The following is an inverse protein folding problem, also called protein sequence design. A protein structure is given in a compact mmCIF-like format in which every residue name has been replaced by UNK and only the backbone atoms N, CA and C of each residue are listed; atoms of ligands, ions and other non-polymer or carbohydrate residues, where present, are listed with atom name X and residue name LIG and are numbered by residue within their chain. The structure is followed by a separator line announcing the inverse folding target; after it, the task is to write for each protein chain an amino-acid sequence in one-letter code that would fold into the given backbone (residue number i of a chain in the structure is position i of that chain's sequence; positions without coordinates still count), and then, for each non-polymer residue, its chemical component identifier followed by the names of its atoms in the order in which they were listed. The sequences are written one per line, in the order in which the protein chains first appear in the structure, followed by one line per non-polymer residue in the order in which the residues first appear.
data_IF_249611091549
#
_entry.id   IF_249611091549
#
_cell.length_a   1.000
_cell.length_b   1.000
_cell.length_c   1.000
_cell.angle_alpha   90.00
_cell.angle_beta   90.00
_cell.angle_gamma   90.00
#
_symmetry.space_group_name_H-M   'P 1'
#
loop_
_entity.id
_entity.type
_entity.pdbx_description
1 polymer ?
#
# COMPACT_ATOMS: atom_id res chain seq x y z
N UNK A 1 -7.47 -2.98 -8.28
CA UNK A 1 -6.61 -4.02 -6.97
C UNK A 1 -7.17 -3.16 -5.94
N UNK A 2 -7.20 -2.24 -5.54
CA UNK A 2 -7.12 -1.64 -4.44
C UNK A 2 -8.89 -1.65 -3.77
N UNK A 3 -9.36 -1.82 -4.20
CA UNK A 3 -11.05 -1.24 -4.01
C UNK A 3 -11.35 -2.93 -3.72
N UNK A 4 -10.79 -3.83 -4.48
CA UNK A 4 -11.32 -5.35 -4.84
C UNK A 4 -10.60 -5.96 -3.45
N UNK A 5 -9.30 -5.57 -3.50
CA UNK A 5 -9.00 -6.21 -1.87
C UNK A 5 -9.13 -5.86 -0.56
N UNK A 6 -10.05 -4.48 -0.53
CA UNK A 6 -10.71 -3.53 0.52
C UNK A 6 -11.94 -4.31 0.84
N UNK A 7 -12.37 -5.03 -0.11
CA UNK A 7 -13.65 -5.62 0.14
C UNK A 7 -13.65 -6.90 1.26
N UNK A 8 -12.55 -7.62 0.83
CA UNK A 8 -12.06 -8.69 1.79
C UNK A 8 -11.91 -8.29 3.38
N UNK A 9 -12.11 -7.06 3.78
CA UNK A 9 -12.08 -6.59 5.24
C UNK A 9 -13.26 -5.57 5.52
N UNK A 10 -14.59 -5.72 4.77
CA UNK A 10 -15.79 -4.97 5.18
C UNK A 10 -16.44 -5.28 6.56
N UNK A 11 -16.25 -7.03 6.59
CA UNK A 11 -17.18 -7.32 7.84
C UNK A 11 -15.91 -6.89 9.16
N UNK A 12 -14.86 -6.85 9.08
CA UNK A 12 -13.71 -6.59 10.26
C UNK A 12 -13.75 -4.76 10.20
N UNK A 13 -14.07 -3.65 9.08
CA UNK A 13 -14.04 -2.35 9.10
C UNK A 13 -15.16 -1.80 9.77
N UNK A 14 -16.92 -2.84 9.27
CA UNK A 14 -17.77 -2.52 10.03
C UNK A 14 -17.56 -2.84 11.69
N UNK A 15 -17.34 -3.92 12.05
CA UNK A 15 -17.30 -4.20 12.97
C UNK A 15 -16.93 -3.15 14.12
N UNK A 16 -15.61 -2.46 13.57
CA UNK A 16 -14.09 -1.76 14.21
C UNK A 16 -15.16 -0.39 14.23
N UNK A 17 -16.53 -0.05 13.74
CA UNK A 17 -16.85 1.50 13.28
C UNK A 17 -15.96 1.95 12.54
N UNK A 18 -14.78 1.71 11.50
CA UNK A 18 -14.30 2.69 10.64
C UNK A 18 -14.84 2.93 9.82
N UNK A 19 -14.33 4.90 9.67
CA UNK A 19 -14.52 5.25 8.33
C UNK A 19 -13.69 5.27 7.28
N UNK A 20 -13.83 4.89 6.28
CA UNK A 20 -13.15 4.63 4.88
C UNK A 20 -12.96 5.65 4.51
N UNK A 21 -11.74 6.46 4.58
CA UNK A 21 -11.39 7.60 3.26
C UNK A 21 -10.78 6.71 2.47
N UNK A 22 -11.44 6.82 1.03
CA UNK A 22 -10.57 6.33 -0.36
C UNK A 22 -10.41 7.55 -1.34
N UNK A 23 -9.39 7.46 -1.36
CA UNK A 23 -8.62 8.78 -2.41
C UNK A 23 -7.82 8.36 -3.48
N UNK A 24 -8.59 7.33 -4.33
CA UNK A 24 -8.28 7.03 -5.63
C UNK A 24 -8.57 7.37 -7.02
N UNK A 25 -7.69 7.50 -8.05
CA UNK A 25 -8.22 8.39 -9.04
C UNK A 25 -9.37 7.12 -9.75
N UNK A 26 -10.21 7.86 -10.51
CA UNK A 26 -10.80 7.19 -11.56
C UNK A 26 -10.18 6.50 -12.59
N UNK A 27 -9.20 7.60 -13.12
CA UNK A 27 -8.38 6.64 -14.40
C UNK A 27 -7.78 5.78 -13.65
N UNK A 28 -7.43 4.12 -14.68
CA UNK A 28 -6.73 3.53 -14.12
C UNK A 28 -5.26 3.84 -14.07
N UNK A 29 -4.49 3.67 -13.08
CA UNK A 29 -2.79 3.96 -13.13
C UNK A 29 -1.97 3.14 -13.47
N UNK A 30 -1.84 2.03 -14.43
CA UNK A 30 -0.58 1.24 -14.80
C UNK A 30 0.82 1.00 -14.68
N UNK A 31 0.67 0.09 -13.89
CA UNK A 31 2.16 -0.10 -13.27
C UNK A 31 2.96 -1.89 -13.37
N UNK A 32 4.39 -1.69 -13.51
CA UNK A 32 4.95 -2.48 -12.98
C UNK A 32 5.05 -3.35 -12.69
N UNK A 33 4.91 -4.77 -12.33
CA UNK A 33 4.94 -5.86 -11.09
C UNK A 33 4.07 -7.00 -11.46
N UNK A 34 4.35 -8.26 -10.63
CA UNK A 34 3.75 -9.38 -10.32
C UNK A 34 2.14 -8.74 -9.26
N UNK A 35 1.14 -9.18 -10.25
CA UNK A 35 0.06 -8.78 -9.57
C UNK A 35 -0.54 -9.35 -8.23
N UNK A 36 -0.19 -10.88 -8.12
CA UNK A 36 -0.64 -11.69 -7.28
C UNK A 36 0.68 -10.98 -6.16
N UNK A 37 1.80 -10.97 -6.01
CA UNK A 37 2.64 -10.16 -5.19
C UNK A 37 2.58 -9.01 -4.52
N UNK A 38 1.74 -8.38 -5.55
CA UNK A 38 1.42 -6.61 -4.89
C UNK A 38 0.10 -7.32 -4.41
N UNK A 39 -0.45 -7.88 -5.05
CA UNK A 39 -2.05 -7.68 -4.25
C UNK A 39 -1.59 -8.19 -2.64
N UNK A 40 -0.90 -9.19 -2.62
CA UNK A 40 -0.67 -9.73 -0.97
C UNK A 40 0.37 -8.38 -0.37
N UNK A 41 1.04 -7.75 -0.73
CA UNK A 41 0.96 -6.21 0.02
C UNK A 41 0.07 -5.28 0.16
N UNK A 42 -0.78 -4.95 -0.77
CA UNK A 42 -2.09 -4.14 -0.01
C UNK A 42 -2.60 -5.04 0.80
N UNK A 43 -3.46 -6.27 0.55
CA UNK A 43 -3.86 -6.98 1.62
C UNK A 43 -3.29 -7.17 3.27
N UNK A 44 -1.77 -7.22 3.24
CA UNK A 44 -0.91 -6.78 4.54
C UNK A 44 -1.08 -5.54 5.52
N UNK A 45 -0.84 -4.64 4.37
CA UNK A 45 -1.08 -3.25 4.87
C UNK A 45 -2.69 -3.50 5.53
N UNK A 46 -3.78 -3.66 4.42
CA UNK A 46 -5.15 -3.77 5.15
C UNK A 46 -5.32 -4.20 6.01
N UNK A 47 -4.92 -5.46 6.40
CA UNK A 47 -4.54 -6.11 7.39
C UNK A 47 -4.65 -5.75 8.91
N UNK A 48 -2.71 -5.08 8.87
CA UNK A 48 -1.98 -4.65 10.00
C UNK A 48 -2.79 -3.05 9.97
N UNK A 49 -3.71 -2.68 8.93
CA UNK A 49 -4.67 -1.40 9.15
C UNK A 49 -5.70 -1.25 10.29
N UNK A 50 -6.13 -2.05 9.79
CA UNK A 50 -7.33 -2.79 10.56
C UNK A 50 -7.65 -3.31 12.26
N UNK A 51 -6.14 -4.12 11.72
CA UNK A 51 -5.91 -4.73 13.28
C UNK A 51 -5.55 -3.56 14.22
N UNK A 52 -5.05 -2.26 13.61
CA UNK A 52 -4.31 -1.30 14.68
C UNK A 52 -5.10 -0.16 14.42
N UNK A 53 -6.26 -0.26 13.96
CA UNK A 53 -6.48 1.07 14.07
C UNK A 53 -7.65 1.22 15.73
N UNK A 54 -7.51 2.58 16.31
CA UNK A 54 -8.67 2.30 17.31
C UNK A 54 -10.15 2.33 16.48
N UNK A 55 -11.14 1.84 17.29
CA UNK A 55 -12.52 1.67 17.04
C UNK A 55 -13.07 3.23 16.64
N UNK A 56 -13.96 3.36 15.83
CA UNK A 56 -14.59 4.56 15.15
C UNK A 56 -13.30 5.72 14.65
N UNK A 57 -12.56 5.19 14.69
CA UNK A 57 -11.63 6.22 13.35
C UNK A 57 -11.84 6.05 12.36
N UNK A 58 -10.84 6.77 11.16
CA UNK A 58 -10.81 6.75 9.82
C UNK A 58 -9.39 5.58 9.78
N UNK A 59 -9.68 5.05 8.61
CA UNK A 59 -8.59 4.14 7.56
C UNK A 59 -9.06 4.91 5.80
N UNK A 60 -7.50 5.19 5.83
CA UNK A 60 -7.01 6.29 4.67
C UNK A 60 -6.50 5.21 3.76
N UNK A 61 -7.48 5.60 2.75
CA UNK A 61 -6.57 4.55 1.56
C UNK A 61 -6.31 5.44 0.38
N UNK A 62 -5.04 6.00 0.15
CA UNK A 62 -4.82 7.26 -1.08
C UNK A 62 -3.64 6.60 -2.49
N UNK A 63 -3.99 7.08 -3.31
CA UNK A 63 -3.04 6.29 -4.74
C UNK A 63 -2.77 7.82 -5.63
N UNK A 64 -1.59 7.99 -5.86
CA UNK A 64 -1.32 8.84 -6.62
C UNK A 64 -0.19 8.61 -7.93
N UNK A 65 0.32 9.12 -8.47
CA UNK A 65 1.53 8.87 -9.32
C UNK A 65 2.42 10.59 -9.69
N UNK A 66 3.46 10.47 -9.97
CA UNK A 66 4.50 11.40 -10.75
C UNK A 66 4.74 11.28 -12.07
N UNK A 67 5.62 11.37 -12.48
CA UNK A 67 6.24 10.98 -14.20
C UNK A 67 6.96 9.36 -13.99
N UNK A 68 7.11 8.80 -12.70
CA UNK A 68 8.21 7.72 -12.92
C UNK A 68 7.71 6.53 -12.11
N UNK A 69 6.62 7.09 -10.72
CA UNK A 69 6.32 6.05 -10.04
C UNK A 69 4.57 6.69 -9.45
N UNK A 70 3.88 5.52 -9.34
CA UNK A 70 2.48 5.48 -8.63
C UNK A 70 3.37 5.32 -7.34
N UNK A 71 2.11 6.21 -6.28
CA UNK A 71 2.40 5.74 -4.69
C UNK A 71 0.85 5.67 -4.27
N UNK A 72 1.05 4.15 -3.02
CA UNK A 72 0.15 3.59 -2.83
C UNK A 72 0.51 4.31 -0.83
N UNK A 73 -0.39 5.13 -0.08
CA UNK A 73 -1.23 4.93 1.37
C UNK A 73 -2.23 4.18 1.72
N UNK A 74 -1.66 3.77 3.43
CA UNK A 74 -2.32 2.65 3.69
C UNK A 74 -2.23 3.72 5.21
N UNK A 75 -3.57 4.47 5.88
CA UNK A 75 -2.97 5.17 7.24
C UNK A 75 -4.64 4.57 8.05
N UNK A 76 -3.48 4.57 9.11
CA UNK A 76 -4.33 4.46 10.13
C UNK A 76 -4.37 5.05 11.61
N UNK A 77 -5.44 5.49 12.57
CA UNK A 77 -5.02 6.04 13.65
C UNK A 77 -5.36 4.73 14.69
N UNK A 78 -4.28 4.56 15.25
CA UNK A 78 -4.52 4.51 16.55
C UNK A 78 -2.81 4.47 17.93
N UNK A 79 -2.57 3.72 18.18
CA UNK A 79 -1.53 3.65 19.07
C UNK A 79 -0.06 4.33 18.16
N UNK A 80 0.86 5.73 18.46
CA UNK A 80 2.15 5.50 17.72
C UNK A 80 2.66 5.16 18.08
N UNK A 81 3.96 4.43 16.77
CA UNK A 81 5.08 3.82 16.91
C UNK A 81 6.14 4.19 17.45
N UNK A 82 6.95 4.36 18.40
CA UNK A 82 8.19 4.90 19.00
C UNK A 82 8.86 4.83 17.69
N UNK A 83 9.99 5.91 17.32
CA UNK A 83 11.03 6.22 16.41
C UNK A 83 12.05 4.75 16.46
N UNK A 84 12.48 3.86 17.86
CA UNK A 84 12.97 3.30 17.76
C UNK A 84 12.77 2.12 17.32
N UNK A 85 11.44 1.97 17.22
CA UNK A 85 10.65 0.11 17.02
C UNK A 85 10.26 0.44 15.08
N UNK A 86 10.55 1.89 14.45
CA UNK A 86 10.16 1.74 12.91
C UNK A 86 11.22 1.03 12.29
N UNK A 87 12.43 1.22 12.62
CA UNK A 87 13.23 0.22 11.50
C UNK A 87 13.45 -1.42 11.54
N UNK A 88 12.69 -1.61 13.39
CA UNK A 88 12.58 -2.74 13.03
C UNK A 88 11.05 -3.66 13.19
N UNK A 89 10.39 -2.57 12.47
CA UNK A 89 9.13 -3.23 11.84
C UNK A 89 8.50 -4.27 11.12
N UNK A 90 9.68 -3.91 9.76
CA UNK A 90 9.85 -5.16 8.73
C UNK A 90 11.33 -6.17 8.88
N UNK A 91 11.43 -6.20 10.08
CA UNK A 91 12.46 -8.01 10.50
C UNK A 91 11.58 -8.90 10.47
N UNK A 92 11.58 -10.05 10.50
CA UNK A 92 11.15 -11.25 10.41
C UNK A 92 10.97 -11.70 11.93
N UNK A 93 9.33 -12.11 12.14
CA UNK A 93 9.38 -12.20 13.59
C UNK A 93 9.16 -11.34 14.49
N UNK A 94 9.50 -9.71 13.97
CA UNK A 94 9.19 -8.63 15.00
C UNK A 94 7.60 -8.66 15.54
N UNK A 95 7.48 -8.35 16.31
CA UNK A 95 6.48 -8.01 17.10
C UNK A 95 6.37 -7.10 18.19
N UNK A 96 6.01 -5.29 18.04
CA UNK A 96 6.30 -4.52 18.65
C UNK A 96 5.81 -5.08 20.39
N UNK A 97 5.58 -3.93 21.09
CA UNK A 97 4.31 -4.47 22.87
C UNK A 97 2.99 -4.17 22.36
N UNK A 98 2.68 -3.27 21.35
CA UNK A 98 1.38 -3.05 20.84
C UNK A 98 0.54 -4.04 20.00
N UNK A 99 1.61 -4.51 18.80
CA UNK A 99 1.23 -6.07 18.60
C UNK A 99 1.02 -7.32 19.18
N UNK A 100 1.73 -7.31 20.33
CA UNK A 100 1.91 -8.61 21.02
C UNK A 100 0.91 -8.82 22.36
N UNK A 101 -0.19 -7.53 22.51
CA UNK A 101 -1.70 -7.77 22.82
C UNK A 101 -2.41 -7.51 22.02
N UNK A 102 -2.50 -6.62 20.99
CA UNK A 102 -3.65 -6.83 19.79
C UNK A 102 -3.79 -8.18 18.73
N UNK A 103 -2.40 -8.67 18.33
CA UNK A 103 -2.45 -9.78 17.45
C UNK A 103 -1.85 -10.95 18.08
N UNK A 104 -2.26 -11.79 19.13
CA UNK A 104 -1.96 -12.83 20.23
C UNK A 104 -1.50 -13.59 18.60
N UNK A 105 -2.27 -14.16 17.81
CA UNK A 105 -2.29 -15.15 17.58
C UNK A 105 -1.19 -15.04 15.78
N UNK A 106 -0.82 -13.44 16.19
CA UNK A 106 0.11 -13.58 14.52
C UNK A 106 1.39 -13.44 14.49
N UNK A 107 2.04 -13.74 13.60
CA UNK A 107 3.66 -14.55 14.10
C UNK A 107 4.51 -13.43 13.38
N UNK A 108 4.09 -12.11 13.22
CA UNK A 108 5.10 -11.22 13.22
C UNK A 108 5.77 -11.37 11.41
N UNK A 109 5.34 -11.74 9.85
CA UNK A 109 5.65 -12.21 9.29
C UNK A 109 4.97 -10.91 8.18
N UNK A 110 3.86 -10.45 8.17
CA UNK A 110 2.97 -9.54 7.06
C UNK A 110 4.14 -8.77 6.51
N UNK A 111 4.61 -7.72 7.65
CA UNK A 111 5.39 -6.66 6.88
C UNK A 111 6.59 -7.20 6.54
N UNK A 112 7.47 -8.20 6.99
CA UNK A 112 8.71 -8.64 6.30
C UNK A 112 8.53 -9.08 5.19
N UNK A 113 6.77 -9.55 4.45
CA UNK A 113 6.43 -10.61 3.78
C UNK A 113 6.36 -8.80 2.62
N UNK A 114 5.93 -7.72 2.91
CA UNK A 114 5.98 -6.87 2.12
C UNK A 114 6.85 -5.99 2.13
N UNK A 115 8.20 -5.95 2.53
CA UNK A 115 9.15 -5.09 2.51
C UNK A 115 10.33 -6.04 1.21
N UNK A 116 9.72 -7.95 1.75
CA UNK A 116 10.33 -8.76 0.50
C UNK A 116 10.14 -8.38 -1.08
N UNK A 117 8.67 -8.00 -0.97
CA UNK A 117 7.98 -8.91 -2.13
C UNK A 117 8.22 -7.12 -2.54
N UNK A 118 8.28 -5.84 -2.11
CA UNK A 118 9.03 -4.56 -3.06
C UNK A 118 10.03 -4.36 -2.80
N UNK A 119 11.31 -5.19 -2.60
CA UNK A 119 12.25 -4.67 -2.70
C UNK A 119 12.88 -5.84 -4.30
N UNK A 120 12.38 -7.07 -4.41
CA UNK A 120 11.97 -8.08 -5.14
C UNK A 120 12.03 -6.91 -6.71
N UNK A 121 10.84 -6.02 -6.83
CA UNK A 121 10.22 -5.22 -7.66
C UNK A 121 11.49 -3.80 -7.34
N UNK A 122 12.17 -4.13 -7.05
CA UNK A 122 13.00 -2.92 -6.82
C UNK A 122 12.53 -1.66 -6.46
N UNK A 123 11.69 -1.54 -5.40
CA UNK A 123 10.64 -0.44 -4.65
C UNK A 123 10.57 -0.39 -3.45
N UNK A 124 10.26 0.43 -2.50
CA UNK A 124 10.14 0.85 -1.59
C UNK A 124 9.27 0.93 -0.69
N UNK A 125 8.76 0.76 0.90
CA UNK A 125 7.95 1.64 1.54
C UNK A 125 8.56 2.82 3.06
N UNK A 126 8.20 3.27 2.94
CA UNK A 126 8.59 4.34 4.63
C UNK A 126 7.37 4.52 5.32
N UNK A 127 7.58 4.84 6.67
CA UNK A 127 6.33 4.50 7.32
C UNK A 127 6.60 5.90 8.30
N UNK A 128 5.77 6.45 8.51
CA UNK A 128 5.31 7.70 9.52
C UNK A 128 4.47 7.29 10.43
N UNK A 129 4.58 7.53 11.46
CA UNK A 129 4.03 7.15 12.94
C UNK A 129 3.75 8.75 13.96
N UNK A 130 2.94 9.18 13.98
CA UNK A 130 2.83 10.55 14.93
C UNK A 130 2.15 10.78 15.26
N UNK A 131 1.33 11.18 16.67
CA UNK A 131 0.40 11.62 17.19
C UNK A 131 -0.91 10.59 17.21
N UNK A 132 -0.89 9.47 17.29
CA UNK A 132 -1.93 8.61 16.82
C UNK A 132 -2.19 8.05 15.76
N UNK A 133 -1.41 8.40 14.30
CA UNK A 133 -1.33 8.56 12.99
C UNK A 133 -0.38 7.65 12.74
N UNK A 134 -0.57 6.42 11.80
CA UNK A 134 0.38 5.49 11.69
C UNK A 134 0.47 5.83 9.63
N UNK A 135 0.87 5.86 8.77
CA UNK A 135 0.96 6.11 7.78
C UNK A 135 2.44 5.40 6.69
N UNK A 136 2.16 3.88 6.06
CA UNK A 136 2.66 3.44 5.29
C UNK A 136 2.56 3.71 3.90
N UNK A 137 3.72 4.04 3.46
CA UNK A 137 3.52 4.60 1.55
C UNK A 137 4.65 3.94 1.16
N UNK A 138 3.99 3.02 -0.41
CA UNK A 138 5.13 2.09 -0.67
C UNK A 138 5.20 2.48 -2.55
N UNK A 139 6.14 2.43 -3.32
CA UNK A 139 6.00 3.15 -4.53
C UNK A 139 6.08 1.90 -5.35
N UNK A 140 5.70 1.67 -6.72
CA UNK A 140 5.18 1.09 -7.91
C UNK A 140 6.02 1.83 -9.26
N UNK A 141 6.84 1.21 -10.09
CA UNK A 141 7.31 2.00 -11.16
C UNK A 141 6.05 1.90 -12.09
N UNK A 142 5.75 3.21 -12.83
CA UNK A 142 4.90 3.38 -13.60
C UNK A 142 5.13 2.18 -14.84
N UNK A 143 4.02 1.66 -15.53
CA UNK A 143 4.39 1.21 -17.25
C UNK A 143 4.67 2.42 -18.01
N UNK A 144 5.73 1.98 -18.67
CA UNK A 144 5.99 3.59 -19.59
C UNK A 144 4.82 3.30 -20.70
N UNK A 145 4.44 4.50 -20.97
CA UNK A 145 3.54 5.13 -22.18
C UNK A 145 4.06 4.60 -23.63
N UNK A 146 3.56 3.77 -24.38
CA UNK A 146 3.88 3.44 -25.53
C UNK A 146 3.63 4.69 -26.46
N UNK A 147 4.64 5.41 -26.83
CA UNK A 147 4.70 6.52 -27.83
C UNK A 147 3.58 5.74 -28.98
N UNK A 148 2.59 6.52 -29.19
CA UNK A 148 1.59 6.24 -30.49
C UNK A 148 2.54 6.55 -31.75
N UNK A 149 2.93 5.56 -32.32
CA UNK A 149 3.68 5.50 -33.42
C UNK A 149 3.78 7.10 -34.67
N UNK A 150 4.54 7.81 -34.77
CA UNK A 150 4.36 9.10 -35.66
C UNK A 150 4.28 7.81 -37.05
N UNK A 151 3.22 7.75 -37.43
CA UNK A 151 2.86 7.01 -39.13
C UNK A 151 3.42 8.45 -39.57
N UNK A 152 4.62 8.27 -40.24
CA UNK A 152 5.60 9.07 -41.29
C UNK A 152 4.24 8.14 -42.24
N UNK A 153 3.52 9.29 -42.89
CA UNK A 153 3.21 9.48 -44.19
C UNK A 153 4.54 9.60 -44.74
N UNK A 154 4.49 8.38 -45.74
CA UNK A 154 5.87 8.59 -47.35
C UNK A 154 4.94 9.39 -48.21
N UNK A 155 4.86 10.57 -47.98
CA UNK A 155 4.47 11.12 -49.99
C UNK A 155 5.35 10.64 -50.47
N UNK A 156 4.70 9.24 -51.36
CA UNK A 156 5.49 8.75 -52.33
C UNK A 156 5.15 10.08 -53.49
N UNK A 157 5.51 11.46 -53.94
CA UNK A 157 5.27 11.96 -54.93
C UNK A 157 6.08 11.29 -56.29
N UNK A 158 5.43 10.30 -57.34
CA UNK A 158 5.92 9.88 -58.40
C UNK A 158 5.19 10.76 -59.37
N UNK A 159 5.85 11.31 -60.34
CA UNK A 159 5.69 11.68 -61.57
C UNK A 159 4.95 10.61 -62.30
#
# INVERSE_FOLDING_TARGET
MLRRTLVNFVDKIEKRGLDVDFQVPEEPIVVLGNADAITQVVYNLFDNAVKFSREGTELGVSLWKDDAKAYVSVRNHGSTIPESEIPLLFERFHKSDRSRSQDRDGVGLGLYIVKTILNNHGEDIAVTSRQGVTDFVFTLALKPESKKGENKKQDTNKK
#
